data_IF_400190674953
#
_entry.id   IF_400190674953
#
_cell.length_a   1.000
_cell.length_b   1.000
_cell.length_c   1.000
_cell.angle_alpha   90.00
_cell.angle_beta   90.00
_cell.angle_gamma   90.00
#
_symmetry.space_group_name_H-M   'P 1'
#
loop_
_entity.id
_entity.type
_entity.pdbx_description
1 polymer ?
#
# COMPACT_ATOMS: atom_id res chain seq x y z
N UNK A 1 3.31 2.45 -9.66
CA UNK A 1 4.24 1.60 -8.75
C UNK A 1 5.10 2.55 -8.77
N UNK A 2 6.22 2.09 -7.94
CA UNK A 2 7.22 3.30 -7.56
C UNK A 2 8.65 2.30 -8.20
N UNK A 3 9.59 3.38 -8.07
CA UNK A 3 10.61 2.74 -9.01
C UNK A 3 11.82 2.46 -8.30
N UNK A 4 11.50 1.51 -7.76
CA UNK A 4 12.16 0.34 -6.89
C UNK A 4 12.57 -0.68 -7.80
N UNK A 5 14.25 -1.33 -7.85
CA UNK A 5 15.05 -1.84 -8.96
C UNK A 5 14.41 -3.23 -9.53
N UNK A 6 13.41 -3.95 -8.47
CA UNK A 6 12.52 -4.67 -8.71
C UNK A 6 11.73 -4.73 -9.90
N UNK A 7 10.79 -3.12 -9.12
CA UNK A 7 9.75 -3.28 -10.22
C UNK A 7 10.31 -2.43 -11.81
N UNK A 8 11.02 -2.40 -12.06
CA UNK A 8 11.89 -2.36 -13.47
C UNK A 8 12.87 -3.34 -13.95
N UNK A 9 13.14 -4.60 -13.42
CA UNK A 9 13.75 -6.37 -14.23
C UNK A 9 13.16 -5.98 -15.06
N UNK A 10 14.08 -6.19 -15.82
CA UNK A 10 14.21 -6.81 -17.24
C UNK A 10 13.34 -8.21 -17.04
N UNK A 11 13.89 -8.91 -16.04
CA UNK A 11 13.06 -10.41 -15.59
C UNK A 11 11.45 -10.19 -15.42
N UNK A 12 11.09 -9.25 -14.89
CA UNK A 12 9.54 -8.91 -14.66
C UNK A 12 8.85 -9.12 -15.81
N UNK A 13 8.03 -10.62 -15.86
CA UNK A 13 7.12 -10.81 -16.83
C UNK A 13 5.31 -10.17 -16.39
N UNK A 14 4.93 -9.07 -17.24
CA UNK A 14 3.77 -8.64 -17.35
C UNK A 14 2.92 -9.12 -17.67
N UNK A 15 1.62 -9.95 -17.44
CA UNK A 15 0.74 -10.44 -17.92
C UNK A 15 0.12 -9.02 -19.02
N UNK A 16 -0.51 -10.06 -20.07
CA UNK A 16 -1.14 -9.21 -21.42
C UNK A 16 -2.68 -8.28 -20.90
N UNK A 17 -2.95 -8.49 -19.47
CA UNK A 17 -4.52 -8.00 -19.12
C UNK A 17 -3.50 -6.64 -18.18
N UNK A 18 -2.23 -6.66 -17.55
CA UNK A 18 -2.07 -5.88 -16.55
C UNK A 18 -1.01 -4.71 -17.34
N UNK A 19 -1.57 -3.73 -17.33
CA UNK A 19 -0.44 -2.20 -17.47
C UNK A 19 -0.08 -1.37 -16.71
N UNK A 20 1.07 -1.34 -16.19
CA UNK A 20 2.11 -0.86 -15.82
C UNK A 20 2.29 1.13 -15.32
N UNK A 21 1.63 1.75 -14.34
CA UNK A 21 1.71 3.24 -14.41
C UNK A 21 3.34 3.13 -13.64
N UNK A 22 4.33 3.68 -13.96
CA UNK A 22 5.39 4.25 -13.20
C UNK A 22 5.04 5.69 -12.57
N UNK A 23 4.91 5.92 -11.13
CA UNK A 23 5.34 7.17 -10.71
C UNK A 23 6.70 8.14 -11.13
N UNK A 24 6.62 9.17 -10.87
CA UNK A 24 7.86 10.16 -11.07
C UNK A 24 8.77 9.67 -9.75
N UNK A 25 10.00 9.80 -10.08
CA UNK A 25 10.76 9.28 -8.73
C UNK A 25 10.85 10.12 -7.68
N UNK A 26 10.85 9.46 -6.37
CA UNK A 26 11.08 10.57 -5.18
C UNK A 26 9.17 10.94 -4.71
N UNK A 27 8.29 10.54 -5.26
CA UNK A 27 7.22 11.04 -5.01
C UNK A 27 6.32 10.12 -4.60
N UNK A 28 6.32 9.70 -3.14
CA UNK A 28 6.02 8.89 -1.97
C UNK A 28 4.45 9.79 -2.15
N UNK A 29 4.09 11.19 -2.30
CA UNK A 29 2.65 11.19 -2.39
C UNK A 29 1.70 11.31 -3.31
N UNK A 30 2.27 10.84 -4.43
CA UNK A 30 1.59 9.91 -5.60
C UNK A 30 1.38 8.31 -5.45
N UNK A 31 1.63 7.44 -4.27
CA UNK A 31 1.49 6.38 -3.89
C UNK A 31 0.59 5.85 -2.93
N UNK A 32 -0.78 5.84 -3.45
CA UNK A 32 -1.80 5.55 -2.91
C UNK A 32 -1.65 4.91 -1.71
N UNK A 33 -0.67 3.46 -1.89
CA UNK A 33 -0.33 2.71 -1.08
C UNK A 33 0.43 3.33 0.66
N UNK A 34 0.91 4.69 0.21
CA UNK A 34 1.79 5.38 1.51
C UNK A 34 0.63 5.47 2.31
N UNK A 35 -0.60 6.65 1.82
CA UNK A 35 -1.50 6.84 2.42
C UNK A 35 -1.91 5.98 3.25
N UNK A 36 -2.06 4.38 2.86
CA UNK A 36 -3.07 3.37 3.22
C UNK A 36 -1.74 2.93 4.53
N UNK A 37 -0.76 2.83 4.33
CA UNK A 37 0.28 2.48 5.67
C UNK A 37 0.28 3.66 6.10
N UNK A 38 0.46 4.67 6.05
CA UNK A 38 0.16 6.05 7.20
C UNK A 38 -1.09 5.47 8.30
N UNK A 39 -2.47 5.15 7.29
CA UNK A 39 -3.16 4.93 7.77
C UNK A 39 -3.03 3.68 9.31
N UNK A 40 -3.22 3.01 8.09
CA UNK A 40 -2.56 1.99 9.21
C UNK A 40 -1.43 1.55 10.60
N UNK A 41 -0.27 2.55 9.99
CA UNK A 41 0.44 2.50 11.02
C UNK A 41 -0.38 3.27 12.23
N UNK A 42 -1.07 4.91 12.00
CA UNK A 42 -2.14 5.40 12.93
C UNK A 42 -2.54 4.47 13.84
N UNK A 43 -3.04 3.36 13.26
CA UNK A 43 -4.20 2.85 13.97
C UNK A 43 -3.65 1.29 15.16
N UNK A 44 -2.96 0.85 14.13
CA UNK A 44 -2.10 -0.47 14.74
C UNK A 44 -1.16 -0.51 15.43
N UNK A 45 0.15 0.05 15.05
CA UNK A 45 1.87 -0.11 15.31
C UNK A 45 2.00 1.55 16.35
N UNK A 46 1.40 2.74 15.72
CA UNK A 46 1.73 4.01 16.77
C UNK A 46 1.55 3.68 18.28
N UNK A 47 2.73 4.01 18.66
CA UNK A 47 2.97 3.91 20.53
C UNK A 47 1.92 2.60 20.58
N UNK A 48 2.62 1.07 20.43
CA UNK A 48 1.90 -0.18 20.68
C UNK A 48 3.50 -0.88 20.46
N UNK A 49 3.65 -2.36 21.82
CA UNK A 49 4.78 -2.85 21.23
C UNK A 49 4.19 -4.02 21.19
N UNK A 50 5.17 -4.81 20.30
CA UNK A 50 4.12 -6.10 20.02
C UNK A 50 5.40 -7.46 20.58
N UNK A 51 4.72 -8.46 21.40
CA UNK A 51 5.40 -9.60 21.92
C UNK A 51 6.45 -9.99 20.96
N UNK A 52 5.63 -10.36 19.82
CA UNK A 52 6.12 -11.39 18.86
C UNK A 52 6.11 -10.61 17.24
N UNK A 53 6.66 -11.24 16.32
CA UNK A 53 6.11 -10.61 14.93
C UNK A 53 4.77 -11.43 14.64
N UNK A 54 4.56 -12.74 15.25
CA UNK A 54 3.33 -13.39 15.07
C UNK A 54 2.32 -12.42 15.36
N UNK A 55 2.22 -12.16 16.81
CA UNK A 55 1.23 -11.00 17.23
C UNK A 55 0.83 -10.28 16.37
N UNK A 56 1.99 -9.24 15.84
CA UNK A 56 1.57 -7.90 14.68
C UNK A 56 1.20 -8.79 13.22
N UNK A 57 1.97 -9.67 12.69
CA UNK A 57 1.09 -9.89 11.48
C UNK A 57 -0.25 -10.56 12.06
N UNK A 58 -1.01 -11.32 13.02
CA UNK A 58 -2.11 -11.39 13.10
C UNK A 58 -2.96 -10.26 13.51
N UNK A 59 -2.56 -9.27 14.50
CA UNK A 59 -3.52 -8.10 14.69
C UNK A 59 -3.31 -7.12 12.73
N UNK A 60 -2.32 -7.20 12.06
CA UNK A 60 -2.49 -6.75 10.95
C UNK A 60 -3.33 -7.28 10.13
N UNK A 61 -3.38 -8.43 10.04
CA UNK A 61 -4.15 -9.33 9.12
C UNK A 61 -5.95 -9.12 9.55
N UNK A 62 -6.35 -9.12 11.05
CA UNK A 62 -7.41 -9.20 11.02
C UNK A 62 -8.31 -7.87 11.18
N UNK A 63 -6.96 -7.06 11.26
CA UNK A 63 -7.33 -5.09 10.91
C UNK A 63 -7.90 -5.20 9.28
N UNK A 64 -6.80 -5.39 8.39
CA UNK A 64 -6.98 -5.35 6.75
C UNK A 64 -8.37 -6.43 6.57
N UNK A 65 -8.32 -7.24 7.06
CA UNK A 65 -10.12 -8.17 7.05
C UNK A 65 -10.87 -7.55 7.11
N UNK A 66 -11.15 -6.81 8.00
CA UNK A 66 -11.98 -6.13 8.66
C UNK A 66 -12.40 -3.92 8.29
N UNK A 67 -11.42 -4.36 7.23
CA UNK A 67 -11.67 -2.77 6.31
C UNK A 67 -12.79 -2.55 5.22
N UNK A 68 -13.59 -1.68 5.32
CA UNK A 68 -14.60 -1.81 4.64
C UNK A 68 -14.15 -1.21 3.42
N UNK A 69 -14.54 -1.32 2.25
CA UNK A 69 -14.51 -1.12 0.91
C UNK A 69 -14.70 0.46 0.82
N UNK A 70 -15.42 1.04 1.12
CA UNK A 70 -15.36 2.76 1.39
C UNK A 70 -14.55 3.55 2.05
N UNK A 71 -14.16 2.69 3.21
CA UNK A 71 -13.01 3.64 3.49
C UNK A 71 -11.42 3.32 3.23
N UNK A 72 -11.46 1.99 2.29
CA UNK A 72 -10.26 1.75 1.80
C UNK A 72 -10.49 2.57 0.50
N UNK A 73 -11.41 2.98 0.36
CA UNK A 73 -11.38 4.06 -1.25
C UNK A 73 -10.97 5.26 -1.14
N UNK A 74 -11.39 5.66 0.41
CA UNK A 74 -11.38 7.11 0.93
C UNK A 74 -9.50 7.13 1.49
N UNK A 75 -9.23 6.25 1.69
CA UNK A 75 -7.68 6.46 2.14
C UNK A 75 -6.91 6.34 0.95
N UNK A 76 -6.95 6.06 0.07
CA UNK A 76 -6.16 5.14 -1.21
C UNK A 76 -6.83 6.07 -2.43
N UNK A 77 -7.71 7.27 -2.19
CA UNK A 77 -8.17 8.11 -3.19
C UNK A 77 -7.09 9.24 -3.63
N UNK A 78 -6.83 8.96 -5.22
CA UNK A 78 -5.91 9.75 -5.44
C UNK A 78 -6.64 10.29 -7.18
N UNK A 79 -6.22 11.52 -7.35
CA UNK A 79 -7.53 12.59 -8.31
C UNK A 79 -6.87 12.04 -9.64
N UNK A 80 -5.84 11.60 -10.07
CA UNK A 80 -5.02 11.40 -10.87
C UNK A 80 -5.35 9.87 -11.96
N UNK A 81 -6.13 9.04 -11.25
CA UNK A 81 -6.29 7.91 -11.53
C UNK A 81 -7.50 7.68 -12.43
N UNK A 82 -8.58 8.02 -11.92
CA UNK A 82 -9.89 8.01 -12.51
C UNK A 82 -10.45 9.37 -13.48
N UNK A 83 -9.54 10.32 -14.56
CA UNK A 83 -9.49 11.12 -15.07
C UNK A 83 -10.70 10.31 -16.25
#
# INVERSE_FOLDING_TARGET
MDCASWHRSKGLKIPESITIIYLPPYSPELNPVERFWQYLKDNIIKNKIYDSIQLLEKTLCVFIVCLTQDLLKQVCNVSYLFS
#
